data_IF_009290966016
#
_entry.id   IF_009290966016
#
_cell.length_a   1.000
_cell.length_b   1.000
_cell.length_c   1.000
_cell.angle_alpha   90.00
_cell.angle_beta   90.00
_cell.angle_gamma   90.00
#
_symmetry.space_group_name_H-M   'P 1'
#
loop_
_entity.id
_entity.type
_entity.pdbx_description
1 polymer ?
#
# COMPACT_ATOMS: atom_id res chain seq x y z
N UNK A 1 -75.42 50.05 -13.45
CA UNK A 1 -76.23 49.92 -12.54
C UNK A 1 -76.15 48.80 -11.48
N UNK A 2 -75.18 48.51 -10.46
CA UNK A 2 -75.90 48.89 -9.15
C UNK A 2 -76.46 47.99 -8.23
N UNK A 3 -75.25 47.50 -7.08
CA UNK A 3 -75.49 46.91 -6.04
C UNK A 3 -77.51 46.64 -5.59
N UNK A 4 -77.51 45.28 -4.71
CA UNK A 4 -78.14 44.82 -3.93
C UNK A 4 -77.86 43.71 -3.04
N UNK A 5 -77.04 44.21 -2.05
CA UNK A 5 -77.50 43.43 -0.20
C UNK A 5 -76.82 42.13 -0.19
N UNK A 6 -76.43 41.28 0.56
CA UNK A 6 -76.08 41.65 2.24
C UNK A 6 -76.95 40.08 2.54
N UNK A 7 -75.95 38.88 2.83
CA UNK A 7 -76.20 38.26 4.26
C UNK A 7 -74.80 37.94 4.44
N UNK A 8 -74.71 38.02 5.91
CA UNK A 8 -73.53 37.92 6.60
C UNK A 8 -73.79 35.94 6.98
N UNK A 9 -72.90 35.38 6.94
CA UNK A 9 -72.74 34.15 7.72
C UNK A 9 -72.54 34.89 9.59
N UNK A 10 -72.95 33.75 10.15
CA UNK A 10 -72.82 33.73 12.03
C UNK A 10 -71.05 34.01 12.08
N UNK A 11 -70.92 34.55 13.06
CA UNK A 11 -70.09 34.35 13.75
C UNK A 11 -68.93 33.45 14.93
N UNK A 12 -69.54 32.09 14.51
CA UNK A 12 -69.21 31.15 15.66
C UNK A 12 -69.54 30.01 15.29
N UNK A 13 -68.37 29.12 15.03
CA UNK A 13 -68.61 28.04 15.07
C UNK A 13 -69.44 27.16 15.97
N UNK A 14 -70.64 26.19 15.31
CA UNK A 14 -71.38 25.35 16.36
C UNK A 14 -70.94 24.93 17.16
N UNK A 15 -71.34 24.82 18.51
CA UNK A 15 -70.08 24.37 19.91
C UNK A 15 -69.74 22.74 19.58
N UNK A 16 -70.20 22.18 18.79
CA UNK A 16 -69.80 20.73 18.10
C UNK A 16 -68.64 20.75 17.84
N UNK A 17 -68.19 21.91 16.56
CA UNK A 17 -67.14 21.75 15.63
C UNK A 17 -65.86 22.00 16.89
N UNK A 18 -65.77 22.95 17.57
CA UNK A 18 -65.07 23.18 18.66
C UNK A 18 -64.31 22.27 19.58
N UNK A 19 -65.51 21.51 20.00
CA UNK A 19 -65.06 20.22 20.91
C UNK A 19 -64.46 19.17 19.40
N UNK A 20 -64.93 18.60 18.60
CA UNK A 20 -64.36 17.79 17.74
C UNK A 20 -62.04 18.54 17.33
N UNK A 21 -62.50 19.53 17.46
CA UNK A 21 -60.87 20.05 16.99
C UNK A 21 -60.18 20.03 18.07
N UNK A 22 -60.43 20.31 19.32
CA UNK A 22 -60.31 20.23 20.98
C UNK A 22 -59.70 19.06 20.98
N UNK A 23 -60.68 18.00 21.01
CA UNK A 23 -59.94 16.29 20.83
C UNK A 23 -58.90 16.01 19.67
N UNK A 24 -59.54 16.45 18.73
CA UNK A 24 -58.55 15.94 17.57
C UNK A 24 -56.89 16.57 18.22
N UNK A 25 -57.43 17.95 18.60
CA UNK A 25 -55.24 18.63 18.75
C UNK A 25 -55.20 18.44 20.17
N UNK A 26 -56.26 18.14 21.44
CA UNK A 26 -55.31 16.61 22.57
C UNK A 26 -54.83 15.39 22.15
N UNK A 27 -55.58 14.51 21.24
CA UNK A 27 -54.91 13.51 20.26
C UNK A 27 -53.68 13.65 19.59
N UNK A 28 -53.67 14.34 19.20
CA UNK A 28 -52.42 14.93 18.36
C UNK A 28 -50.99 15.32 19.21
N UNK A 29 -51.41 16.07 20.43
CA UNK A 29 -50.10 16.18 21.48
C UNK A 29 -50.03 14.93 21.85
N UNK A 30 -51.11 14.39 22.60
CA UNK A 30 -50.81 12.62 23.12
C UNK A 30 -50.02 12.11 22.03
N UNK A 31 -50.53 11.46 20.71
CA UNK A 31 -49.60 10.95 20.12
C UNK A 31 -48.07 11.70 19.88
N UNK A 32 -47.43 12.93 19.69
CA UNK A 32 -46.55 13.68 19.86
C UNK A 32 -45.69 13.15 20.89
N UNK A 33 -46.63 13.02 22.23
CA UNK A 33 -46.29 12.28 23.16
C UNK A 33 -45.18 10.86 23.21
N UNK A 34 -46.64 10.09 22.87
CA UNK A 34 -46.03 8.76 22.59
C UNK A 34 -44.70 8.53 21.89
N UNK A 35 -44.61 9.30 20.85
CA UNK A 35 -43.68 9.28 19.61
C UNK A 35 -41.84 9.56 20.02
N UNK A 36 -42.30 10.97 20.66
CA UNK A 36 -41.00 11.36 22.06
C UNK A 36 -40.39 10.32 22.72
N UNK A 37 -41.44 9.78 23.74
CA UNK A 37 -41.31 8.67 24.55
C UNK A 37 -40.45 7.55 24.18
N UNK A 38 -41.43 6.98 23.03
CA UNK A 38 -40.76 6.02 22.01
C UNK A 38 -39.33 5.78 21.19
N UNK A 39 -39.38 7.39 21.24
CA UNK A 39 -37.81 7.66 20.49
C UNK A 39 -36.80 7.68 21.15
N UNK A 40 -37.13 8.57 22.89
CA UNK A 40 -35.65 8.18 23.70
C UNK A 40 -35.64 6.87 24.60
N UNK A 41 -37.13 5.69 24.51
CA UNK A 41 -36.87 4.70 24.95
C UNK A 41 -35.67 3.89 23.77
N UNK A 42 -35.97 4.10 22.53
CA UNK A 42 -35.00 3.37 21.41
C UNK A 42 -33.59 4.04 21.45
N UNK A 43 -33.78 5.43 21.77
CA UNK A 43 -32.12 6.07 22.37
C UNK A 43 -31.78 5.10 23.51
N UNK A 44 -32.07 4.54 24.32
CA UNK A 44 -31.64 4.15 25.79
C UNK A 44 -31.11 2.93 25.16
N UNK A 45 -32.13 1.92 24.61
CA UNK A 45 -31.87 1.07 24.09
C UNK A 45 -30.12 0.58 23.24
N UNK A 46 -30.57 1.34 22.12
CA UNK A 46 -29.38 1.32 21.21
C UNK A 46 -27.91 1.88 22.26
N UNK A 47 -28.25 2.99 23.40
CA UNK A 47 -27.17 3.22 23.86
C UNK A 47 -26.64 2.30 24.77
N UNK A 48 -27.10 1.05 25.67
CA UNK A 48 -27.49 0.32 26.56
C UNK A 48 -26.55 -1.09 25.78
N UNK A 49 -26.89 -0.92 24.66
CA UNK A 49 -26.59 -2.07 23.71
C UNK A 49 -24.97 -1.64 23.32
N UNK A 50 -24.70 -0.32 23.24
CA UNK A 50 -23.43 -0.28 22.01
C UNK A 50 -22.65 -0.16 23.49
N UNK A 51 -22.91 0.14 24.91
CA UNK A 51 -21.97 0.12 26.27
C UNK A 51 -22.20 -1.49 26.67
N UNK A 52 -23.24 -2.52 26.61
CA UNK A 52 -22.86 -3.68 26.50
C UNK A 52 -21.65 -4.22 26.09
N UNK A 53 -21.87 -3.84 23.76
CA UNK A 53 -20.97 -4.10 23.14
C UNK A 53 -19.22 -3.81 23.61
N UNK A 54 -19.59 -2.85 23.83
CA UNK A 54 -18.05 -2.21 24.17
C UNK A 54 -17.65 -2.87 25.45
N UNK A 55 -18.35 -2.90 26.43
CA UNK A 55 -17.80 -3.81 28.05
C UNK A 55 -17.80 -5.36 27.02
N UNK A 56 -18.07 -5.83 26.42
CA UNK A 56 -18.00 -7.69 26.24
C UNK A 56 -17.34 -7.95 25.13
N UNK A 57 -17.27 -6.63 24.43
CA UNK A 57 -16.27 -6.49 22.63
C UNK A 57 -15.47 -5.39 22.79
N UNK A 58 -14.27 -5.23 23.97
CA UNK A 58 -13.16 -3.92 23.79
C UNK A 58 -12.90 -3.84 22.93
N UNK A 59 -12.72 -4.29 21.42
CA UNK A 59 -12.26 -4.16 20.25
C UNK A 59 -13.35 -3.98 19.29
N UNK A 60 -14.50 -3.73 19.52
CA UNK A 60 -15.40 -3.23 18.41
C UNK A 60 -15.17 -2.03 18.08
N UNK A 61 -14.66 -0.99 18.59
CA UNK A 61 -14.52 0.26 17.79
C UNK A 61 -13.34 0.26 17.18
N UNK A 62 -12.80 0.56 16.30
CA UNK A 62 -11.33 0.97 15.27
C UNK A 62 -10.36 1.55 15.94
N UNK A 63 -9.40 1.16 17.21
CA UNK A 63 -8.56 1.24 17.94
C UNK A 63 -7.89 2.45 17.16
N UNK A 64 -8.35 3.59 16.92
CA UNK A 64 -7.59 4.76 16.89
C UNK A 64 -6.74 5.18 18.00
N UNK A 65 -6.07 4.48 18.60
CA UNK A 65 -4.76 4.45 19.42
C UNK A 65 -3.88 5.63 18.99
N UNK A 66 -3.93 6.59 19.20
CA UNK A 66 -2.88 7.75 18.64
C UNK A 66 -1.75 6.88 19.38
N UNK A 67 -0.77 6.90 18.64
CA UNK A 67 0.43 6.29 18.50
C UNK A 67 1.07 7.25 19.53
N UNK A 68 2.53 7.32 20.26
CA UNK A 68 2.70 7.88 21.18
C UNK A 68 3.80 8.96 20.80
N UNK A 69 3.60 9.14 19.62
CA UNK A 69 4.33 10.40 18.95
C UNK A 69 3.60 11.36 18.39
N UNK A 70 3.04 12.60 19.24
CA UNK A 70 2.38 13.71 18.80
C UNK A 70 3.46 14.23 17.92
N UNK A 71 2.93 15.01 16.38
CA UNK A 71 3.59 15.74 15.56
C UNK A 71 4.85 16.36 16.03
N UNK A 72 6.07 15.89 15.77
CA UNK A 72 7.43 16.84 15.83
C UNK A 72 7.10 17.70 14.66
N UNK A 73 7.54 19.12 14.89
CA UNK A 73 7.69 19.83 13.88
C UNK A 73 8.07 19.49 12.25
N UNK A 74 7.31 20.21 11.50
CA UNK A 74 7.33 19.57 10.11
C UNK A 74 8.82 20.10 9.43
N UNK A 75 9.87 19.35 9.27
CA UNK A 75 11.05 19.82 8.83
C UNK A 75 10.78 20.18 7.54
N UNK A 76 10.76 20.64 7.04
CA UNK A 76 10.46 21.87 5.49
C UNK A 76 11.09 21.22 4.37
N UNK A 77 12.33 21.17 4.63
CA UNK A 77 13.32 20.32 3.50
C UNK A 77 12.66 19.12 3.64
N UNK A 78 12.44 18.05 4.33
CA UNK A 78 11.61 16.78 4.03
C UNK A 78 10.36 16.80 3.13
N UNK A 79 9.46 17.61 3.91
CA UNK A 79 8.63 18.33 3.06
C UNK A 79 8.51 18.51 1.38
N UNK A 80 9.71 19.25 1.23
CA UNK A 80 9.63 20.34 0.45
C UNK A 80 10.35 18.90 -1.34
N UNK A 81 11.54 18.14 -0.30
CA UNK A 81 11.70 16.87 -0.83
C UNK A 81 10.88 16.10 -1.42
N UNK A 82 9.80 15.70 -0.32
CA UNK A 82 8.43 14.76 -0.87
C UNK A 82 7.97 15.69 -2.07
N UNK A 83 7.42 16.91 -1.80
CA UNK A 83 6.67 17.56 -2.82
C UNK A 83 7.96 17.35 -4.65
N UNK A 84 8.82 17.35 -4.54
CA UNK A 84 9.69 16.68 -5.46
C UNK A 84 9.83 15.50 -6.15
N UNK A 85 9.75 14.40 -5.04
CA UNK A 85 9.86 13.25 -5.40
C UNK A 85 8.51 12.75 -5.96
N UNK A 86 7.41 13.27 -5.46
CA UNK A 86 6.00 13.11 -6.22
C UNK A 86 5.90 13.64 -7.46
N UNK A 87 6.79 15.16 -7.85
CA UNK A 87 6.60 15.38 -9.32
C UNK A 87 7.46 14.57 -10.45
N UNK A 88 8.69 13.67 -9.61
CA UNK A 88 9.08 12.96 -9.79
C UNK A 88 8.19 11.78 -11.22
N UNK A 89 7.08 11.67 -9.83
CA UNK A 89 6.05 10.13 -10.63
C UNK A 89 5.16 11.28 -11.57
N UNK A 90 4.55 12.30 -11.41
CA UNK A 90 4.16 12.69 -12.80
C UNK A 90 5.18 12.83 -13.67
N UNK A 91 6.13 12.65 -14.12
CA UNK A 91 7.44 12.77 -14.96
C UNK A 91 7.32 11.82 -15.51
N UNK A 92 7.22 10.56 -15.03
CA UNK A 92 7.62 8.93 -15.27
C UNK A 92 6.68 8.57 -15.85
N UNK A 93 5.20 9.51 -16.22
CA UNK A 93 3.71 8.97 -16.38
C UNK A 93 3.84 8.33 -17.81
N UNK A 94 3.40 7.26 -18.28
CA UNK A 94 3.40 7.02 -19.56
C UNK A 94 1.52 7.07 -19.92
N UNK A 95 1.37 7.61 -21.38
CA UNK A 95 -0.43 7.01 -21.67
C UNK A 95 -0.95 8.61 -21.40
N UNK A 96 -2.36 9.05 -22.02
CA UNK A 96 -2.87 10.05 -22.05
C UNK A 96 -2.66 10.79 -20.45
N UNK A 97 -2.40 12.01 -20.59
CA UNK A 97 -1.75 12.74 -18.90
C UNK A 97 -3.32 13.71 -18.79
N UNK A 98 -3.89 13.02 -17.68
CA UNK A 98 -5.21 13.95 -16.44
C UNK A 98 -4.90 14.53 -15.95
N UNK A 99 -5.15 15.83 -15.98
CA UNK A 99 -4.66 16.58 -14.85
C UNK A 99 -3.24 17.12 -14.78
N UNK A 100 -2.35 17.07 -16.19
CA UNK A 100 -1.04 17.40 -15.71
C UNK A 100 -0.54 18.81 -15.24
N UNK A 101 0.66 18.32 -14.24
CA UNK A 101 1.08 19.76 -13.12
C UNK A 101 2.73 19.81 -14.04
N UNK A 102 3.12 19.05 -14.50
CA UNK A 102 4.36 19.04 -15.82
C UNK A 102 4.18 19.46 -16.57
N UNK A 103 4.33 20.77 -16.99
CA UNK A 103 3.95 21.67 -18.35
C UNK A 103 4.91 20.78 -19.65
N UNK A 104 6.12 20.65 -19.70
CA UNK A 104 6.81 19.73 -20.50
C UNK A 104 6.49 18.42 -20.69
N UNK A 105 5.93 17.91 -20.28
CA UNK A 105 5.37 16.62 -20.44
C UNK A 105 3.73 16.09 -21.05
N UNK A 106 3.75 15.20 -22.55
CA UNK A 106 2.65 15.52 -23.07
C UNK A 106 2.07 14.03 -23.18
N UNK A 107 0.50 13.25 -23.77
CA UNK A 107 0.25 12.56 -23.86
C UNK A 107 1.40 11.50 -24.84
N UNK A 108 1.76 10.45 -24.28
CA UNK A 108 2.85 9.60 -25.01
C UNK A 108 2.58 8.10 -25.04
N UNK A 109 2.78 7.26 -25.79
CA UNK A 109 2.53 6.11 -26.09
C UNK A 109 1.24 5.41 -26.29
N UNK A 110 0.08 5.59 -26.62
CA UNK A 110 -1.11 5.99 -26.75
C UNK A 110 -1.51 4.80 -27.13
N UNK A 111 -0.39 3.66 -28.03
CA UNK A 111 -0.86 2.70 -28.51
C UNK A 111 -0.61 1.40 -27.45
N UNK A 112 -0.14 1.64 -26.75
CA UNK A 112 0.47 0.32 -26.38
C UNK A 112 -0.48 -0.44 -25.86
N UNK A 113 0.13 -1.78 -26.09
CA UNK A 113 -1.15 -2.82 -26.02
C UNK A 113 -2.22 -3.22 -27.22
N UNK A 114 -2.61 -2.17 -28.18
CA UNK A 114 -3.05 -2.54 -29.25
C UNK A 114 -2.68 -3.60 -30.28
N UNK A 115 -1.74 -3.95 -30.14
CA UNK A 115 -0.99 -5.42 -30.56
C UNK A 115 -1.91 -7.04 -29.94
N UNK A 116 -2.40 -6.41 -29.11
CA UNK A 116 -2.99 -7.28 -27.94
C UNK A 116 -4.30 -7.41 -27.47
N UNK A 117 -5.28 -6.18 -28.16
CA UNK A 117 -6.43 -5.81 -27.92
C UNK A 117 -6.27 -5.60 -25.95
N UNK A 118 -5.66 -4.56 -25.85
CA UNK A 118 -5.16 -4.50 -24.24
C UNK A 118 -5.20 -2.83 -24.52
N UNK A 119 -5.63 -2.32 -23.25
CA UNK A 119 -5.33 -0.70 -22.82
C UNK A 119 -3.98 -0.68 -22.02
N UNK A 120 -2.56 -1.16 -22.22
CA UNK A 120 -1.19 -0.42 -21.93
C UNK A 120 -0.67 0.78 -21.87
N UNK A 121 -1.68 1.95 -22.36
CA UNK A 121 -0.55 2.83 -22.42
C UNK A 121 -0.53 3.73 -20.98
N UNK A 122 -1.37 3.38 -20.08
CA UNK A 122 -0.66 4.07 -18.48
C UNK A 122 0.60 3.20 -18.16
N UNK A 123 0.93 3.34 -16.74
CA UNK A 123 2.04 3.55 -16.25
C UNK A 123 3.16 4.03 -16.07
N UNK A 124 4.53 3.82 -15.47
CA UNK A 124 5.76 4.70 -15.65
C UNK A 124 6.63 4.13 -16.65
N UNK A 125 7.59 5.32 -17.66
CA UNK A 125 8.90 4.95 -17.83
C UNK A 125 9.35 4.24 -16.64
N UNK A 126 10.21 3.51 -16.66
CA UNK A 126 11.04 2.96 -15.71
C UNK A 126 12.01 3.57 -15.28
N UNK A 127 13.17 4.63 -15.99
CA UNK A 127 14.01 5.29 -16.30
C UNK A 127 14.32 6.58 -16.80
N UNK A 128 15.37 6.94 -17.53
CA UNK A 128 15.62 8.10 -18.25
C UNK A 128 15.07 7.46 -19.43
N UNK A 129 14.72 5.56 -19.71
CA UNK A 129 14.13 5.26 -21.06
C UNK A 129 12.83 5.43 -21.33
N UNK A 130 12.13 4.84 -22.52
CA UNK A 130 10.89 5.31 -22.53
C UNK A 130 10.13 3.46 -22.43
N UNK A 131 10.98 2.20 -21.85
CA UNK A 131 10.44 1.27 -21.97
C UNK A 131 9.34 1.09 -20.40
N UNK A 132 8.27 0.24 -20.17
CA UNK A 132 7.96 -0.07 -19.10
C UNK A 132 8.08 -1.28 -18.41
N UNK A 133 8.58 -1.62 -17.87
CA UNK A 133 9.29 -2.32 -16.91
C UNK A 133 8.54 -2.71 -15.59
N UNK A 134 7.54 -4.01 -15.74
CA UNK A 134 6.42 -4.70 -14.53
C UNK A 134 7.35 -5.04 -13.50
N UNK A 135 8.02 -5.26 -13.31
CA UNK A 135 9.24 -5.93 -12.02
C UNK A 135 9.52 -4.85 -11.45
N UNK A 136 9.66 -3.92 -11.64
CA UNK A 136 10.07 -2.38 -10.71
C UNK A 136 8.95 -1.80 -10.24
N UNK A 137 8.20 -1.80 -11.30
CA UNK A 137 6.79 -0.75 -11.46
C UNK A 137 6.39 -1.36 -10.53
N UNK A 138 6.13 -2.55 -10.41
CA UNK A 138 5.51 -3.26 -9.60
C UNK A 138 5.59 -3.35 -8.08
N UNK A 139 7.53 -3.49 -7.47
CA UNK A 139 7.98 -2.74 -6.52
C UNK A 139 7.90 -1.55 -5.96
N UNK A 140 7.65 -0.79 -6.77
CA UNK A 140 7.72 0.86 -6.55
C UNK A 140 6.36 1.10 -5.60
N UNK A 141 5.11 0.40 -6.56
CA UNK A 141 3.85 0.84 -5.93
C UNK A 141 3.85 -0.22 -5.00
N UNK A 142 4.56 -1.06 -4.70
CA UNK A 142 4.36 -1.89 -3.24
C UNK A 142 4.93 -0.79 -2.15
N UNK A 143 6.12 -0.28 -2.13
CA UNK A 143 6.99 0.34 -1.61
C UNK A 143 5.73 1.77 -1.56
N UNK A 144 5.51 2.09 -2.18
CA UNK A 144 4.68 3.73 -2.35
C UNK A 144 3.40 3.29 -1.45
N UNK A 145 2.90 2.11 -1.80
CA UNK A 145 1.51 1.26 -0.88
C UNK A 145 2.02 1.83 0.54
N UNK A 146 2.91 0.77 1.18
CA UNK A 146 3.92 0.63 2.25
C UNK A 146 3.67 2.17 2.88
N UNK A 147 4.35 2.97 1.90
CA UNK A 147 4.52 4.08 2.96
C UNK A 147 3.57 4.89 3.19
N UNK A 148 2.35 4.80 2.21
CA UNK A 148 0.96 5.64 2.48
C UNK A 148 0.61 4.93 3.63
N UNK A 149 0.28 3.67 4.05
CA UNK A 149 0.09 3.06 4.89
C UNK A 149 0.48 3.40 6.76
N UNK A 150 1.92 3.45 6.37
CA UNK A 150 2.46 3.70 7.15
C UNK A 150 2.58 5.61 7.89
N UNK A 151 2.71 6.32 7.00
CA UNK A 151 3.06 7.48 7.09
C UNK A 151 2.04 8.74 6.00
N UNK A 152 0.74 8.03 5.90
CA UNK A 152 -0.27 8.65 5.25
C UNK A 152 -0.86 10.14 5.72
N UNK A 153 -1.00 10.15 6.92
CA UNK A 153 -1.50 10.93 7.98
C UNK A 153 0.05 12.28 8.00
N UNK A 154 0.94 11.62 8.04
CA UNK A 154 2.13 12.79 7.34
C UNK A 154 2.21 13.34 5.92
N UNK A 155 2.17 12.81 5.57
CA UNK A 155 2.08 13.20 3.59
C UNK A 155 0.60 14.00 3.68
N UNK A 156 -0.74 14.16 4.33
CA UNK A 156 -1.62 14.32 4.48
C UNK A 156 -1.36 16.15 5.39
N UNK A 157 -0.57 16.03 6.27
CA UNK A 157 -0.02 17.38 6.88
C UNK A 157 0.66 18.01 6.27
N UNK A 158 1.42 17.95 5.08
CA UNK A 158 2.32 18.57 4.12
C UNK A 158 1.84 18.54 2.87
N UNK A 159 0.03 18.48 2.63
CA UNK A 159 -0.28 18.27 1.35
C UNK A 159 -0.50 17.32 0.21
N UNK A 160 0.83 16.37 0.25
CA UNK A 160 1.32 15.31 -0.54
C UNK A 160 0.44 13.93 -0.60
N UNK A 161 -0.59 13.90 0.30
CA UNK A 161 -1.31 12.68 0.67
C UNK A 161 -1.95 12.39 -0.68
N UNK A 162 -2.91 13.14 -1.24
CA UNK A 162 -3.84 12.91 -2.66
C UNK A 162 -2.77 12.81 -3.86
N UNK A 163 -1.27 13.14 -4.05
CA UNK A 163 -1.06 13.10 -4.99
C UNK A 163 -0.09 11.92 -5.19
N UNK A 164 0.02 11.08 -3.33
CA UNK A 164 0.56 9.93 -3.47
C UNK A 164 -0.56 8.62 -3.86
N UNK A 165 -1.34 9.13 -3.88
CA UNK A 165 -2.35 7.99 -3.92
C UNK A 165 -2.64 8.02 -5.61
N UNK A 166 -2.77 8.95 -6.07
CA UNK A 166 -2.71 9.45 -7.01
C UNK A 166 -2.02 8.99 -8.22
N UNK A 167 -0.58 8.78 -7.95
CA UNK A 167 0.39 8.09 -8.42
C UNK A 167 0.48 6.89 -8.48
N UNK A 168 -0.06 6.46 -6.87
CA UNK A 168 -0.25 4.93 -6.76
C UNK A 168 -1.14 3.86 -7.70
N UNK A 169 -2.48 4.64 -7.67
CA UNK A 169 -3.60 4.72 -8.51
C UNK A 169 -3.12 4.65 -10.19
N UNK A 170 -2.13 5.16 -10.33
CA UNK A 170 -1.61 5.29 -11.90
C UNK A 170 -1.18 4.10 -12.20
N UNK A 171 -0.35 3.84 -11.41
CA UNK A 171 0.65 2.58 -11.48
C UNK A 171 -0.47 1.07 -11.55
N UNK A 172 -1.40 1.10 -10.23
CA UNK A 172 -2.34 0.02 -10.70
C UNK A 172 -3.18 -0.09 -11.55
N UNK A 173 -3.53 0.80 -12.18
CA UNK A 173 -5.04 0.77 -13.63
C UNK A 173 -3.98 0.31 -14.52
N UNK A 174 -2.29 0.52 -14.74
CA UNK A 174 -1.48 -0.27 -15.55
C UNK A 174 -1.64 -1.52 -15.11
N UNK A 175 -1.19 -1.91 -14.07
CA UNK A 175 -1.07 -3.46 -13.67
C UNK A 175 -2.37 -4.24 -13.54
N UNK A 176 -3.43 -3.52 -13.28
CA UNK A 176 -5.01 -4.36 -13.67
C UNK A 176 -5.22 -4.89 -15.28
N UNK A 177 -4.85 -3.53 -16.02
CA UNK A 177 -5.20 -3.79 -17.67
C UNK A 177 -3.86 -4.71 -17.73
N UNK A 178 -3.20 -4.78 -17.25
CA UNK A 178 -1.93 -5.88 -17.37
C UNK A 178 -2.29 -6.95 -17.27
N UNK A 179 -2.99 -7.61 -16.31
CA UNK A 179 -3.32 -8.93 -15.71
C UNK A 179 -5.14 -9.12 -16.63
N UNK A 180 -5.29 -9.50 -18.19
CA UNK A 180 -6.59 -9.39 -18.54
C UNK A 180 -7.18 -10.83 -18.72
N UNK A 181 -6.24 -11.60 -17.33
CA UNK A 181 -7.20 -13.07 -17.37
C UNK A 181 -6.18 -13.97 -16.13
N UNK A 182 -6.61 -14.84 -15.75
CA UNK A 182 -6.18 -15.52 -14.38
C UNK A 182 -4.67 -16.08 -14.03
N UNK A 183 -3.93 -16.66 -15.43
CA UNK A 183 -2.81 -16.91 -15.83
C UNK A 183 -1.76 -16.23 -16.79
N UNK A 184 -2.28 -14.85 -17.49
CA UNK A 184 -1.73 -14.18 -17.60
C UNK A 184 -1.44 -12.89 -17.54
N UNK A 185 0.12 -12.25 -17.23
CA UNK A 185 0.24 -10.76 -17.17
C UNK A 185 1.41 -10.24 -18.29
N UNK A 186 1.18 -9.37 -18.71
CA UNK A 186 2.03 -8.09 -19.60
C UNK A 186 2.88 -7.41 -18.50
N UNK A 187 4.37 -8.04 -18.43
CA UNK A 187 5.54 -7.61 -17.96
C UNK A 187 6.08 -6.79 -18.51
N UNK A 188 6.15 -6.30 -19.78
CA UNK A 188 6.65 -5.51 -20.68
C UNK A 188 6.16 -4.54 -21.42
N UNK A 189 6.48 -3.27 -21.73
CA UNK A 189 5.84 -2.54 -22.75
C UNK A 189 7.05 -1.55 -23.42
N UNK A 190 7.88 -2.00 -24.89
CA UNK A 190 8.95 -1.56 -25.63
C UNK A 190 9.70 -2.55 -26.22
N UNK A 191 10.40 -2.67 -26.49
CA UNK A 191 11.78 -3.36 -26.93
C UNK A 191 13.11 -2.07 -26.03
N UNK A 192 13.58 -2.74 -25.39
CA UNK A 192 14.74 -2.08 -24.43
C UNK A 192 15.51 -1.71 -25.50
N UNK A 193 16.18 -2.98 -26.33
CA UNK A 193 17.31 -2.87 -27.52
C UNK A 193 16.82 -1.34 -28.31
N UNK A 194 15.85 -1.65 -29.06
CA UNK A 194 15.70 -0.21 -29.73
C UNK A 194 15.18 1.11 -29.06
N UNK A 195 14.53 0.95 -28.16
CA UNK A 195 14.67 1.87 -27.21
C UNK A 195 15.71 3.11 -26.45
N UNK A 196 16.44 1.70 -26.09
CA UNK A 196 18.00 2.37 -26.04
C UNK A 196 18.87 3.18 -27.04
N UNK A 197 18.54 2.83 -28.26
CA UNK A 197 19.17 3.25 -29.38
C UNK A 197 19.29 4.55 -30.11
N UNK A 198 17.56 4.59 -29.19
CA UNK A 198 17.33 6.37 -29.83
C UNK A 198 16.62 7.32 -28.68
N UNK A 199 17.57 8.17 -28.73
CA UNK A 199 17.27 9.60 -27.44
C UNK A 199 16.59 10.14 -27.82
N UNK A 200 15.04 10.39 -27.34
CA UNK A 200 14.08 11.17 -27.64
C UNK A 200 13.05 11.51 -26.46
N UNK A 201 12.04 12.37 -26.86
CA UNK A 201 11.16 12.32 -26.15
C UNK A 201 9.97 11.63 -25.89
N UNK A 202 9.35 11.19 -24.64
CA UNK A 202 8.29 10.22 -24.93
C UNK A 202 7.12 10.32 -26.16
N UNK A 203 6.86 11.40 -26.13
CA UNK A 203 5.85 11.90 -26.87
C UNK A 203 5.99 11.58 -28.43
N UNK A 204 7.61 11.64 -28.50
CA UNK A 204 8.27 11.82 -30.22
C UNK A 204 8.30 10.08 -30.73
N UNK A 205 7.89 9.17 -29.76
CA UNK A 205 8.24 7.98 -30.53
C UNK A 205 7.65 7.33 -31.31
N UNK A 206 8.42 6.84 -32.24
CA UNK A 206 8.08 6.49 -33.86
C UNK A 206 7.92 4.35 -34.08
N UNK A 207 8.93 4.34 -32.99
CA UNK A 207 9.04 2.63 -32.98
C UNK A 207 8.09 1.56 -32.29
N UNK A 208 8.45 0.61 -33.10
CA UNK A 208 7.32 -0.23 -32.39
C UNK A 208 7.53 -0.88 -30.92
N UNK A 209 6.75 -0.48 -29.97
CA UNK A 209 6.71 -0.70 -28.66
C UNK A 209 5.86 -2.37 -28.15
N UNK A 210 6.34 -3.39 -28.31
CA UNK A 210 6.23 -4.89 -27.92
C UNK A 210 5.39 -5.21 -26.88
N UNK A 211 4.46 -5.65 -26.39
CA UNK A 211 4.05 -6.12 -25.16
C UNK A 211 4.54 -7.74 -25.16
N UNK A 212 5.21 -7.69 -23.66
CA UNK A 212 5.54 -8.78 -23.35
C UNK A 212 4.95 -9.74 -21.98
N UNK A 213 4.85 -11.10 -22.44
CA UNK A 213 4.24 -11.41 -21.50
C UNK A 213 4.41 -12.60 -20.65
N UNK A 214 4.32 -13.15 -19.15
CA UNK A 214 4.29 -14.51 -18.53
C UNK A 214 2.74 -15.08 -18.35
N UNK A 215 3.38 -16.34 -18.61
CA UNK A 215 1.95 -17.28 -18.52
C UNK A 215 1.91 -18.46 -18.10
N UNK A 216 1.33 -19.57 -17.98
CA UNK A 216 1.44 -20.91 -17.64
C UNK A 216 2.72 -21.79 -18.35
N UNK A 217 2.60 -21.14 -19.71
CA UNK A 217 3.98 -22.30 -20.49
C UNK A 217 5.73 -21.31 -20.29
N UNK A 218 5.49 -20.22 -19.83
CA UNK A 218 6.43 -19.29 -19.73
C UNK A 218 6.29 -18.53 -18.73
N UNK A 219 6.51 -18.64 -17.54
CA UNK A 219 5.72 -18.32 -15.95
C UNK A 219 7.40 -17.26 -15.29
N UNK A 220 6.57 -16.74 -14.51
CA UNK A 220 7.20 -15.69 -14.30
C UNK A 220 6.61 -15.03 -13.02
N UNK A 221 6.67 -16.59 -11.59
CA UNK A 221 6.29 -16.28 -10.26
C UNK A 221 7.32 -15.25 -9.32
N UNK A 222 8.78 -14.68 -9.79
CA UNK A 222 9.10 -13.21 -9.64
C UNK A 222 7.69 -12.20 -10.12
N UNK A 223 7.87 -12.06 -11.15
CA UNK A 223 7.01 -10.38 -10.96
C UNK A 223 5.68 -10.63 -11.02
N UNK A 224 5.35 -11.61 -11.12
CA UNK A 224 3.64 -12.14 -11.00
C UNK A 224 2.92 -11.69 -9.30
N UNK A 225 3.91 -12.15 -8.18
CA UNK A 225 4.19 -12.03 -6.86
C UNK A 225 4.21 -10.81 -6.91
N UNK A 226 5.19 -10.15 -7.57
CA UNK A 226 5.40 -8.73 -7.28
C UNK A 226 4.21 -7.85 -7.24
N UNK A 227 3.70 -7.88 -8.95
CA UNK A 227 2.32 -7.49 -9.14
C UNK A 227 1.29 -7.82 -7.95
N UNK A 228 1.27 -9.43 -7.37
CA UNK A 228 0.21 -9.62 -6.23
C UNK A 228 0.41 -8.46 -5.30
N UNK A 229 1.71 -8.38 -4.47
CA UNK A 229 2.04 -7.42 -3.31
C UNK A 229 2.17 -6.57 -3.63
N UNK A 230 1.66 -5.84 -4.91
CA UNK A 230 1.70 -4.21 -5.03
C UNK A 230 0.00 -4.39 -5.39
N UNK A 231 -0.75 -4.98 -5.51
CA UNK A 231 -2.31 -4.66 -5.39
C UNK A 231 -2.88 -5.06 -4.62
N UNK A 232 -2.47 -6.06 -3.30
CA UNK A 232 -2.86 -6.53 -2.15
C UNK A 232 -2.54 -5.08 -1.21
N UNK A 233 -1.04 -5.06 -1.30
CA UNK A 233 -0.47 -3.83 -0.28
C UNK A 233 -1.70 -2.42 -0.86
N UNK A 234 -1.70 -1.92 -2.26
CA UNK A 234 -2.93 -1.30 -2.44
C UNK A 234 -4.57 -1.06 -2.29
N UNK A 235 -4.64 -2.26 -2.36
CA UNK A 235 -6.28 -2.83 -1.99
C UNK A 235 -6.36 -2.09 -0.07
N UNK A 236 -5.40 -1.68 0.16
CA UNK A 236 -5.73 -0.97 1.63
C UNK A 236 -5.40 -0.03 2.10
N UNK A 237 -4.85 0.91 1.04
CA UNK A 237 -4.41 2.07 0.80
C UNK A 237 -5.93 2.64 0.30
N UNK A 238 -6.42 1.35 -0.52
CA UNK A 238 -7.95 2.90 -1.29
C UNK A 238 -9.55 1.95 -0.72
N UNK A 239 -9.43 1.21 0.88
CA UNK A 239 -10.00 0.37 1.35
C UNK A 239 -11.14 1.31 1.53
N UNK A 240 -10.67 2.51 2.30
CA UNK A 240 -11.47 3.45 2.90
C UNK A 240 -11.84 4.45 1.89
N UNK A 241 -11.54 4.38 0.29
CA UNK A 241 -11.24 5.81 -0.30
C UNK A 241 -12.21 5.25 -1.42
N UNK A 242 -12.17 3.85 -2.01
CA UNK A 242 -12.66 3.12 -2.79
C UNK A 242 -13.02 2.28 -2.92
N UNK A 243 -14.03 1.71 -1.85
CA UNK A 243 -14.03 -0.19 -1.66
C UNK A 243 -14.05 -0.85 -3.19
N UNK A 244 -14.63 -0.13 -3.93
CA UNK A 244 -15.01 -1.29 -5.31
C UNK A 244 -13.47 -1.21 -6.18
N UNK A 245 -12.58 -0.27 -6.25
CA UNK A 245 -11.10 -0.59 -6.53
C UNK A 245 -10.69 -1.38 -5.99
N UNK A 246 -10.73 -0.78 -4.59
CA UNK A 246 -9.92 -2.08 -3.33
C UNK A 246 -10.11 -3.19 -3.59
N UNK A 247 -11.83 -3.81 -3.84
CA UNK A 247 -12.26 -5.20 -3.97
C UNK A 247 -11.64 -5.95 -5.72
N UNK A 248 -11.33 -4.87 -6.58
CA UNK A 248 -10.67 -5.01 -7.96
C UNK A 248 -9.36 -5.59 -7.48
N UNK A 249 -8.22 -4.94 -6.68
CA UNK A 249 -6.89 -4.56 -6.88
C UNK A 249 -7.09 -6.16 -5.67
N UNK A 250 -7.58 -6.29 -4.99
CA UNK A 250 -7.37 -7.59 -4.14
C UNK A 250 -7.74 -8.79 -4.74
N UNK A 251 -8.78 -8.96 -5.58
CA UNK A 251 -8.87 -10.07 -6.68
C UNK A 251 -8.35 -10.46 -7.63
N UNK A 252 -7.75 -9.28 -8.47
CA UNK A 252 -6.36 -9.88 -9.25
C UNK A 252 -4.97 -9.77 -8.58
N UNK A 253 -5.23 -9.55 -7.14
CA UNK A 253 -3.69 -9.72 -6.18
C UNK A 253 -3.37 -11.53 -5.96
N UNK A 254 -4.91 -11.86 -5.52
CA UNK A 254 -5.63 -13.22 -5.37
C UNK A 254 -4.91 -14.31 -6.51
N UNK A 255 -5.62 -13.54 -7.71
CA UNK A 255 -5.40 -14.70 -8.89
C UNK A 255 -4.13 -14.69 -9.36
N UNK A 256 -3.70 -13.61 -9.75
CA UNK A 256 -1.95 -13.45 -9.81
C UNK A 256 -0.81 -14.60 -8.50
N UNK A 257 -1.11 -14.48 -7.15
CA UNK A 257 -0.57 -15.09 -6.90
C UNK A 257 -0.61 -16.45 -6.57
N UNK A 258 -1.67 -16.62 -6.78
CA UNK A 258 -2.29 -18.49 -7.57
C UNK A 258 -1.95 -19.01 -8.47
N UNK A 259 -1.43 -18.00 -9.74
CA UNK A 259 -0.83 -18.03 -10.99
C UNK A 259 0.45 -18.05 -10.36
N UNK A 260 1.69 -17.01 -10.01
CA UNK A 260 2.95 -17.16 -9.51
C UNK A 260 3.31 -18.71 -8.31
N UNK A 261 2.46 -18.60 -7.51
CA UNK A 261 2.71 -20.25 -7.08
C UNK A 261 2.38 -21.21 -7.55
N UNK A 262 1.71 -21.55 -8.86
CA UNK A 262 1.00 -22.60 -9.29
C UNK A 262 2.40 -23.26 -10.49
N UNK A 263 2.43 -22.15 -11.41
CA UNK A 263 3.58 -21.95 -12.51
C UNK A 263 5.02 -21.76 -12.22
N UNK A 264 5.79 -22.53 -11.17
CA UNK A 264 6.92 -21.47 -10.56
C UNK A 264 8.10 -21.68 -11.63
N UNK A 265 8.71 -20.31 -11.84
CA UNK A 265 9.85 -20.15 -12.57
C UNK A 265 10.34 -18.66 -12.68
N UNK A 266 11.40 -17.90 -12.89
CA UNK A 266 11.82 -16.67 -12.95
C UNK A 266 11.44 -16.16 -14.36
N UNK A 267 10.74 -14.92 -14.84
CA UNK A 267 10.62 -14.35 -15.72
C UNK A 267 11.15 -14.00 -16.64
N UNK A 268 12.40 -13.84 -16.27
CA UNK A 268 14.01 -13.72 -16.52
C UNK A 268 14.22 -14.71 -17.53
N UNK A 269 13.79 -16.33 -17.38
CA UNK A 269 13.88 -17.31 -17.81
C UNK A 269 13.11 -17.65 -19.15
N UNK A 270 12.09 -16.99 -19.08
CA UNK A 270 10.43 -16.80 -19.43
C UNK A 270 10.90 -16.10 -20.96
N UNK A 271 11.51 -15.01 -20.45
CA UNK A 271 11.89 -13.56 -21.01
C UNK A 271 13.99 -13.48 -20.95
N UNK A 272 14.22 -13.69 -22.02
CA UNK A 272 15.63 -13.82 -21.69
C UNK A 272 16.44 -12.44 -22.34
N UNK A 273 15.42 -11.61 -23.19
CA UNK A 273 15.74 -10.24 -23.29
C UNK A 273 16.37 -9.39 -21.91
N UNK A 274 15.53 -9.70 -20.98
CA UNK A 274 15.23 -8.89 -20.51
C UNK A 274 16.42 -8.85 -18.86
N UNK A 275 16.75 -10.10 -18.57
CA UNK A 275 18.13 -10.32 -18.31
C UNK A 275 19.35 -9.33 -18.58
N UNK A 276 19.55 -8.37 -19.53
CA UNK A 276 20.29 -7.10 -19.60
C UNK A 276 19.96 -6.12 -18.06
N UNK A 277 18.36 -5.94 -18.18
CA UNK A 277 17.87 -5.05 -17.56
C UNK A 277 17.56 -5.25 -16.21
N UNK A 278 17.15 -6.02 -15.87
CA UNK A 278 16.05 -6.81 -14.77
C UNK A 278 16.22 -8.16 -14.72
N UNK A 279 17.86 -8.93 -14.34
CA UNK A 279 17.70 -9.74 -14.33
C UNK A 279 16.92 -10.42 -12.72
N UNK A 280 16.11 -11.58 -13.08
CA UNK A 280 15.81 -11.99 -11.63
C UNK A 280 16.54 -13.46 -11.27
N UNK A 281 16.88 -12.83 -9.51
CA UNK A 281 18.11 -14.12 -9.13
C UNK A 281 17.21 -15.21 -8.34
N UNK A 282 16.05 -14.94 -8.17
CA UNK A 282 14.90 -16.18 -7.70
C UNK A 282 13.45 -15.44 -7.89
N UNK A 283 12.79 -16.13 -7.02
CA UNK A 283 11.38 -15.97 -6.62
C UNK A 283 10.67 -16.24 -5.49
N UNK A 284 11.51 -16.63 -4.47
CA UNK A 284 10.97 -17.18 -3.59
C UNK A 284 10.35 -16.40 -2.16
N UNK A 285 11.57 -14.99 -2.00
CA UNK A 285 11.13 -14.19 -1.60
C UNK A 285 9.64 -13.23 -2.39
N UNK A 286 9.64 -13.00 -3.32
CA UNK A 286 8.68 -12.42 -3.65
C UNK A 286 7.03 -13.63 -3.47
N UNK A 287 7.07 -14.47 -3.39
CA UNK A 287 5.95 -15.14 -3.44
C UNK A 287 6.09 -14.94 -1.21
N UNK A 288 7.08 -15.22 -0.89
CA UNK A 288 6.62 -14.80 0.98
C UNK A 288 6.20 -13.34 0.73
N UNK A 289 6.55 -12.78 0.11
CA UNK A 289 6.34 -11.05 -0.04
C UNK A 289 5.10 -10.83 -0.67
N UNK A 290 4.14 -10.82 -1.32
CA UNK A 290 3.17 -11.30 -1.61
C UNK A 290 2.12 -11.92 -1.24
N UNK A 291 2.47 -13.07 -0.35
CA UNK A 291 1.43 -13.66 0.56
C UNK A 291 1.54 -13.14 2.21
N UNK A 292 2.52 -11.79 2.91
CA UNK A 292 3.03 -11.28 3.21
C UNK A 292 1.34 -10.36 3.12
N UNK A 293 1.60 -9.73 1.99
CA UNK A 293 0.70 -8.34 1.98
C UNK A 293 -0.92 -9.09 1.55
N UNK A 294 -1.33 -10.50 0.80
CA UNK A 294 -2.43 -10.83 0.87
C UNK A 294 -2.93 -11.42 2.50
N UNK A 295 -2.11 -11.90 3.51
CA UNK A 295 -2.80 -11.89 4.42
C UNK A 295 -2.76 -10.80 4.95
N UNK A 296 -2.45 -9.47 5.14
CA UNK A 296 -2.25 -8.33 5.56
C UNK A 296 -4.14 -7.31 5.29
N UNK A 297 -3.92 -7.99 4.01
CA UNK A 297 -5.19 -7.32 2.51
C UNK A 297 -6.63 -8.46 3.20
N UNK A 298 -6.76 -9.82 3.27
CA UNK A 298 -7.70 -10.75 3.56
C UNK A 298 -7.77 -11.13 4.73
N UNK A 299 -6.80 -11.15 5.62
CA UNK A 299 -6.66 -11.82 6.78
C UNK A 299 -7.33 -13.58 6.94
N UNK A 300 -7.20 -14.07 5.58
CA UNK A 300 -6.76 -15.44 5.43
C UNK A 300 -5.76 -16.24 6.04
N UNK A 301 -6.15 -17.20 6.84
CA UNK A 301 -4.97 -17.86 7.36
C UNK A 301 -4.01 -18.69 6.59
N UNK A 302 -4.78 -19.22 5.38
CA UNK A 302 -3.95 -19.92 4.03
C UNK A 302 -2.58 -18.90 4.30
N UNK A 303 -2.90 -17.53 4.13
CA UNK A 303 -1.50 -16.60 3.73
C UNK A 303 -0.35 -16.97 4.63
N UNK A 304 -0.81 -16.47 6.15
CA UNK A 304 -0.16 -17.00 7.17
C UNK A 304 0.46 -18.05 7.32
N UNK A 305 0.39 -19.75 7.03
CA UNK A 305 0.36 -20.87 6.68
C UNK A 305 1.41 -20.96 5.68
N UNK A 306 0.94 -20.36 4.66
CA UNK A 306 2.12 -20.31 3.65
C UNK A 306 3.41 -19.48 4.11
N UNK A 307 3.49 -18.59 4.67
CA UNK A 307 4.69 -18.27 4.58
C UNK A 307 5.05 -18.52 6.12
N UNK A 308 4.64 -19.45 6.89
CA UNK A 308 4.95 -19.76 8.36
C UNK A 308 5.65 -21.37 8.00
N UNK A 309 4.87 -22.44 7.73
CA UNK A 309 4.50 -23.81 7.96
C UNK A 309 5.27 -24.68 6.80
N UNK A 310 4.41 -23.28 5.25
CA UNK A 310 4.99 -24.21 4.23
C UNK A 310 5.80 -24.14 3.17
N UNK A 311 6.51 -22.53 3.15
CA UNK A 311 7.00 -22.32 2.64
C UNK A 311 8.30 -21.39 3.37
N UNK A 312 8.01 -21.22 4.35
CA UNK A 312 8.63 -20.47 5.76
C UNK A 312 10.34 -20.67 5.20
N UNK A 313 10.68 -22.14 5.88
CA UNK A 313 11.82 -22.99 5.99
C UNK A 313 12.47 -22.73 4.47
N UNK A 314 12.21 -22.99 3.32
CA UNK A 314 12.66 -22.89 1.94
C UNK A 314 12.87 -21.55 1.20
N UNK A 315 11.88 -20.56 1.59
CA UNK A 315 12.27 -19.55 0.81
C UNK A 315 12.57 -17.94 2.30
N UNK A 316 12.78 -18.42 3.41
CA UNK A 316 12.81 -17.29 4.35
C UNK A 316 14.14 -16.58 3.74
N UNK A 317 14.87 -17.62 3.80
CA UNK A 317 16.80 -16.91 3.65
C UNK A 317 16.90 -16.82 5.41
N UNK A 318 17.06 -17.69 6.09
CA UNK A 318 17.57 -17.63 7.48
C UNK A 318 19.22 -17.93 7.61
N UNK A 319 19.21 -16.02 8.16
CA UNK A 319 21.02 -16.52 8.75
C UNK A 319 21.74 -15.48 7.72
N UNK A 320 20.88 -14.96 6.69
CA UNK A 320 22.00 -14.17 6.05
C UNK A 320 21.13 -12.94 5.63
N UNK A 321 21.24 -11.48 6.22
CA UNK A 321 20.55 -10.48 6.10
C UNK A 321 21.01 -10.54 4.35
N UNK A 322 19.71 -10.12 3.85
CA UNK A 322 19.95 -9.35 2.18
C UNK A 322 19.75 -7.73 2.07
N UNK A 323 19.76 -7.99 1.05
CA UNK A 323 19.78 -6.33 0.65
C UNK A 323 17.82 -5.92 -0.25
N UNK A 324 17.20 -4.90 0.74
CA UNK A 324 15.98 -4.69 0.14
C UNK A 324 15.95 -4.38 -1.11
N UNK A 325 15.50 -4.36 -2.45
CA UNK A 325 15.50 -4.31 -3.17
C UNK A 325 14.33 -4.52 -4.66
N UNK A 326 14.12 -4.25 -5.54
CA UNK A 326 13.37 -4.37 -6.73
C UNK A 326 13.32 -6.15 -6.52
N UNK A 327 14.73 -6.95 -6.61
CA UNK A 327 15.02 -8.26 -6.92
C UNK A 327 15.00 -8.88 -5.43
N UNK A 328 15.40 -8.31 -4.07
CA UNK A 328 15.49 -8.86 -3.11
C UNK A 328 14.53 -8.49 -2.14
N UNK A 329 13.55 -9.11 -1.55
CA UNK A 329 12.11 -8.88 -1.01
C UNK A 329 12.48 -9.04 0.73
N UNK A 330 13.24 -10.32 1.28
CA UNK A 330 13.70 -10.96 2.26
C UNK A 330 13.68 -9.78 3.29
N UNK A 331 14.59 -8.86 3.56
CA UNK A 331 14.62 -7.85 4.47
C UNK A 331 13.34 -7.27 4.26
N UNK A 332 13.06 -6.87 3.31
CA UNK A 332 11.14 -6.08 3.91
C UNK A 332 10.28 -6.73 4.45
N UNK A 333 10.02 -8.39 3.75
CA UNK A 333 9.65 -9.63 4.21
C UNK A 333 9.27 -9.57 5.91
N UNK A 334 11.06 -9.55 6.14
CA UNK A 334 11.13 -9.79 7.47
C UNK A 334 10.88 -8.06 8.45
N UNK A 335 10.90 -7.77 8.05
CA UNK A 335 10.67 -6.44 8.90
C UNK A 335 8.96 -6.30 8.42
N UNK A 336 8.47 -6.32 7.71
CA UNK A 336 6.83 -6.61 7.65
C UNK A 336 6.31 -7.76 8.58
N UNK A 337 6.61 -8.70 8.75
CA UNK A 337 6.14 -9.45 9.51
C UNK A 337 6.35 -8.92 10.81
N UNK A 338 7.85 -8.83 11.48
CA UNK A 338 8.09 -8.90 12.02
C UNK A 338 7.24 -7.41 13.43
N UNK A 339 6.65 -6.89 12.38
CA UNK A 339 5.21 -6.14 13.40
C UNK A 339 4.58 -6.41 14.13
N UNK A 340 4.04 -7.95 13.41
CA UNK A 340 2.83 -8.62 14.10
C UNK A 340 3.38 -9.06 15.42
N UNK A 341 4.80 -9.01 15.57
CA UNK A 341 5.22 -9.54 17.16
C UNK A 341 4.94 -8.35 17.64
N UNK A 342 5.71 -7.18 17.05
CA UNK A 342 6.00 -5.71 18.44
C UNK A 342 4.34 -5.25 18.67
N UNK A 343 3.21 -5.77 17.88
CA UNK A 343 1.60 -5.15 17.95
C UNK A 343 1.21 -6.24 18.83
N UNK A 344 1.65 -7.31 18.73
CA UNK A 344 1.00 -8.15 19.81
C UNK A 344 -0.32 -8.82 18.74
N UNK A 345 -0.37 -9.45 17.30
CA UNK A 345 -1.58 -9.88 16.47
C UNK A 345 -1.48 -10.93 16.59
N UNK A 346 -1.69 -11.51 17.96
CA UNK A 346 -1.68 -13.05 18.09
C UNK A 346 -2.71 -13.82 18.09
N UNK A 347 -3.71 -13.59 17.98
CA UNK A 347 -5.43 -14.17 17.89
C UNK A 347 -4.92 -15.24 16.97
N UNK A 348 -5.31 -16.52 17.14
CA UNK A 348 -5.26 -17.72 16.03
C UNK A 348 -4.12 -17.91 15.65
N UNK A 349 -2.96 -17.63 15.92
CA UNK A 349 -1.99 -17.90 15.65
C UNK A 349 -1.39 -19.14 16.37
N UNK A 350 -0.98 -20.24 15.39
CA UNK A 350 -0.17 -21.33 16.41
C UNK A 350 0.94 -21.37 16.56
N UNK A 351 1.25 -22.39 17.58
CA UNK A 351 2.38 -22.25 18.13
C UNK A 351 3.95 -22.10 17.00
N UNK A 352 3.71 -23.19 15.86
CA UNK A 352 4.30 -23.57 15.19
C UNK A 352 4.90 -22.11 13.94
N UNK A 353 3.43 -21.52 13.82
CA UNK A 353 3.54 -20.21 13.34
C UNK A 353 3.91 -19.12 13.96
N UNK A 354 3.41 -18.95 14.95
CA UNK A 354 4.27 -17.66 15.96
C UNK A 354 5.98 -17.96 15.79
N UNK A 355 6.04 -19.32 16.59
CA UNK A 355 7.96 -19.89 16.28
C UNK A 355 8.61 -19.33 14.99
N UNK A 356 7.74 -19.27 13.91
CA UNK A 356 8.33 -18.92 12.44
C UNK A 356 8.10 -17.31 12.57
N UNK A 357 7.16 -16.68 13.01
CA UNK A 357 7.68 -15.59 13.42
C UNK A 357 8.49 -14.51 14.40
N UNK A 358 8.46 -15.18 14.65
CA UNK A 358 9.93 -15.01 16.32
C UNK A 358 11.33 -14.90 15.10
N UNK A 359 11.34 -15.86 14.17
CA UNK A 359 12.57 -15.80 13.34
C UNK A 359 12.69 -14.86 12.26
N UNK A 360 11.55 -14.13 11.83
CA UNK A 360 11.56 -12.91 10.98
C UNK A 360 11.59 -11.85 11.63
N UNK A 361 11.00 -11.82 13.30
CA UNK A 361 11.55 -10.41 13.67
C UNK A 361 13.06 -11.15 14.10
N UNK A 362 13.75 -11.90 14.32
CA UNK A 362 15.42 -11.84 14.69
C UNK A 362 15.69 -11.50 13.11
N UNK A 363 15.34 -11.98 11.89
CA UNK A 363 15.62 -11.54 11.09
C UNK A 363 15.95 -10.05 10.73
N UNK A 364 14.94 -10.04 10.26
CA UNK A 364 14.58 -8.23 10.59
C UNK A 364 15.59 -7.51 11.91
N UNK A 365 16.05 -7.81 12.82
CA UNK A 365 16.98 -7.39 14.02
C UNK A 365 18.45 -7.56 13.66
N UNK A 366 18.90 -8.38 12.78
CA UNK A 366 19.84 -9.14 12.26
C UNK A 366 19.89 -7.73 10.76
N UNK A 367 19.22 -7.31 10.53
CA UNK A 367 19.40 -6.62 9.37
C UNK A 367 19.67 -5.20 9.88
N UNK A 368 19.15 -5.29 11.11
CA UNK A 368 19.24 -4.02 11.70
C UNK A 368 20.35 -3.53 11.95
N UNK A 369 20.88 -4.71 12.88
CA UNK A 369 21.79 -4.63 13.44
C UNK A 369 23.77 -4.38 12.21
N UNK A 370 22.90 -4.81 11.02
CA UNK A 370 23.81 -4.48 9.76
C UNK A 370 24.23 -3.34 9.70
N UNK A 371 23.31 -2.74 9.50
CA UNK A 371 22.98 -1.43 9.17
C UNK A 371 23.71 -0.22 10.50
N UNK A 372 23.95 -0.39 11.85
CA UNK A 372 24.41 0.45 12.64
C UNK A 372 25.73 0.38 12.26
N UNK A 373 26.42 1.22 12.39
CA UNK A 373 27.87 1.37 12.32
C UNK A 373 28.72 0.94 13.78
N UNK A 374 28.11 1.18 14.75
CA UNK A 374 28.68 0.49 15.37
C UNK A 374 28.85 -0.88 16.46
N UNK A 375 27.69 -1.43 15.35
CA UNK A 375 27.27 -3.02 15.82
C UNK A 375 28.33 -3.62 15.52
N UNK A 376 28.70 -4.58 16.28
CA UNK A 376 30.14 -6.17 16.03
C UNK A 376 29.24 -6.04 14.60
N UNK A 377 28.37 -6.44 14.38
CA UNK A 377 28.15 -7.32 12.44
C UNK A 377 27.55 -6.23 11.71
N UNK A 378 28.39 -5.19 11.66
CA UNK A 378 27.93 -4.02 10.82
C UNK A 378 28.47 -4.22 9.32
N UNK A 379 27.95 -3.73 8.47
CA UNK A 379 28.12 -4.47 7.17
C UNK A 379 29.20 -3.18 6.33
N UNK A 380 30.08 -3.71 6.00
CA UNK A 380 31.25 -3.03 5.16
C UNK A 380 31.19 -2.32 3.93
N UNK A 381 29.85 -2.69 3.38
CA UNK A 381 29.42 -1.71 2.20
C UNK A 381 29.15 -0.68 2.68
N UNK A 382 29.84 0.24 2.78
CA UNK A 382 29.49 2.19 2.83
C UNK A 382 30.84 2.42 2.14
N UNK A 383 31.05 3.54 1.92
CA UNK A 383 31.48 4.75 1.89
C UNK A 383 32.35 5.21 3.31
N UNK A 384 33.69 5.77 2.94
CA UNK A 384 34.08 6.68 4.31
C UNK A 384 32.93 7.99 4.36
N UNK A 385 32.02 8.09 3.99
CA UNK A 385 31.18 8.78 4.42
C UNK A 385 30.25 7.86 5.35
N UNK A 386 30.07 7.10 5.56
CA UNK A 386 29.57 6.33 6.07
C UNK A 386 27.66 6.49 5.53
N UNK A 387 27.54 6.49 4.34
CA UNK A 387 26.68 5.84 2.87
C UNK A 387 27.02 4.45 2.79
N UNK A 388 25.83 3.59 3.19
CA UNK A 388 25.56 2.42 2.51
C UNK A 388 25.96 2.57 1.10
N UNK A 389 26.40 1.71 0.36
CA UNK A 389 27.21 1.48 -0.83
C UNK A 389 27.14 0.16 -1.19
N UNK A 390 26.23 -0.34 -2.13
CA UNK A 390 26.31 -1.78 -2.06
C UNK A 390 26.55 -2.18 -3.75
N UNK A 391 26.56 -1.31 -4.56
CA UNK A 391 26.27 -1.28 -6.05
C UNK A 391 26.69 -0.10 -6.64
N UNK A 392 27.65 -0.23 -7.95
CA UNK A 392 27.53 1.47 -8.00
C UNK A 392 26.46 1.43 -8.95
N UNK A 393 25.84 0.22 -9.17
CA UNK A 393 24.41 0.57 -10.18
C UNK A 393 22.95 0.76 -8.90
N UNK A 394 22.82 2.10 -9.10
CA UNK A 394 21.51 1.90 -8.41
C UNK A 394 21.83 2.14 -6.95
N UNK A 395 23.17 2.95 -6.61
CA UNK A 395 23.97 3.31 -5.53
C UNK A 395 22.76 3.74 -4.21
N UNK A 396 22.14 4.74 -4.78
CA UNK A 396 21.37 4.95 -3.73
C UNK A 396 20.13 4.12 -3.47
N UNK A 397 19.34 3.36 -4.49
CA UNK A 397 18.42 2.87 -3.96
C UNK A 397 18.16 1.60 -2.71
N UNK A 398 19.86 1.11 -2.20
CA UNK A 398 20.17 0.13 -1.22
C UNK A 398 19.99 1.64 0.05
N UNK A 399 20.86 2.06 -0.03
CA UNK A 399 20.61 3.05 0.91
C UNK A 399 19.37 3.34 1.37
N UNK A 400 18.77 3.95 0.65
CA UNK A 400 16.99 4.78 0.57
C UNK A 400 16.13 3.58 1.33
N UNK A 401 16.43 2.16 0.70
CA UNK A 401 15.76 0.68 1.06
C UNK A 401 15.81 0.82 2.61
N UNK A 402 17.07 0.68 2.65
CA UNK A 402 17.53 0.56 4.14
C UNK A 402 17.34 1.69 5.47
N UNK A 403 17.28 2.64 4.88
CA UNK A 403 16.71 4.09 5.52
C UNK A 403 15.37 3.58 5.96
N UNK A 404 14.36 3.72 4.58
CA UNK A 404 13.05 3.31 5.04
C UNK A 404 12.89 1.81 6.11
N UNK A 405 13.62 0.79 5.50
CA UNK A 405 13.36 -0.45 6.68
C UNK A 405 13.69 -0.02 8.22
N UNK A 406 14.65 1.03 8.28
CA UNK A 406 15.53 1.42 10.07
C UNK A 406 14.25 2.07 10.62
N UNK A 407 13.98 3.00 9.45
CA UNK A 407 12.65 4.05 10.02
C UNK A 407 11.17 3.34 10.37
N UNK A 408 10.90 2.51 9.90
CA UNK A 408 9.74 1.60 10.30
C UNK A 408 10.28 0.99 11.53
N UNK A 409 11.35 -0.50 11.35
CA UNK A 409 11.79 -1.06 12.41
C UNK A 409 11.89 -0.21 14.30
N UNK A 410 12.45 0.97 13.77
CA UNK A 410 12.77 2.13 14.86
C UNK A 410 10.83 2.33 15.14
N UNK A 411 10.20 2.48 14.70
CA UNK A 411 8.74 3.02 14.93
C UNK A 411 8.23 1.50 15.40
N UNK A 412 8.17 0.57 14.99
CA UNK A 412 8.05 -0.66 15.90
C UNK A 412 8.12 -0.84 17.26
N UNK A 413 9.43 -0.76 17.51
CA UNK A 413 10.14 -0.58 18.50
C UNK A 413 9.51 0.37 19.32
N UNK A 414 9.63 2.11 18.61
CA UNK A 414 8.99 2.87 19.88
C UNK A 414 7.39 2.55 19.95
N UNK A 415 6.79 2.55 19.13
CA UNK A 415 5.29 1.85 19.34
C UNK A 415 5.21 0.58 20.43
N UNK A 416 5.74 -0.20 20.57
CA UNK A 416 5.64 -1.00 21.30
C UNK A 416 6.51 -1.34 22.40
N UNK A 417 7.05 0.25 22.83
CA UNK A 417 7.95 0.23 24.38
C UNK A 417 9.34 -0.72 24.53
N UNK A 418 9.66 -1.38 23.41
CA UNK A 418 10.75 -1.87 22.76
C UNK A 418 11.70 -1.31 23.20
N UNK A 419 12.92 -1.17 24.26
CA UNK A 419 13.38 0.10 24.48
C UNK A 419 15.10 -0.24 23.68
N UNK A 420 15.43 -1.53 23.76
CA UNK A 420 16.38 -2.23 23.25
C UNK A 420 16.57 -2.89 22.10
N UNK A 421 17.31 -2.71 21.06
CA UNK A 421 17.80 -4.12 20.28
C UNK A 421 19.27 -4.41 20.41
N UNK A 422 19.67 -5.78 20.72
CA UNK A 422 20.29 -6.26 20.89
C UNK A 422 21.57 -6.94 19.50
N UNK A 423 22.71 -6.34 19.60
CA UNK A 423 23.59 -6.72 18.64
C UNK A 423 24.77 -6.88 19.30
N UNK A 424 25.03 -8.92 18.71
CA UNK A 424 26.28 -9.21 19.40
C UNK A 424 26.69 -8.72 20.61
N UNK A 425 25.62 -9.03 21.66
CA UNK A 425 26.81 -8.19 23.06
C UNK A 425 26.65 -6.42 23.19
N UNK A 426 26.52 -6.02 21.61
CA UNK A 426 25.94 -4.49 21.99
C UNK A 426 24.74 -3.86 22.10
N UNK A 427 24.30 -2.42 22.83
CA UNK A 427 22.95 -2.46 22.71
C UNK A 427 22.97 -1.08 21.77
N UNK A 428 21.38 -1.02 21.07
CA UNK A 428 20.78 0.18 20.49
C UNK A 428 19.76 0.41 20.59
N UNK A 429 19.28 1.73 20.15
CA UNK A 429 17.72 2.58 20.40
C UNK A 429 17.18 2.50 19.45
N UNK A 430 15.48 2.22 19.19
CA UNK A 430 15.06 3.46 18.50
C UNK A 430 15.92 4.55 17.37
N UNK A 431 16.51 5.17 18.55
CA UNK A 431 17.03 6.69 17.96
C UNK A 431 18.15 6.20 16.97
N UNK A 432 19.13 5.21 17.89
CA UNK A 432 20.37 4.96 16.88
C UNK A 432 19.91 4.37 15.64
N UNK A 433 18.68 4.46 15.18
CA UNK A 433 18.22 3.41 14.14
C UNK A 433 17.52 4.65 13.17
N UNK A 434 17.15 5.53 14.14
CA UNK A 434 16.60 6.97 13.34
C UNK A 434 17.83 7.90 12.55
N UNK A 435 18.97 8.13 13.73
CA UNK A 435 20.31 8.65 13.59
C UNK A 435 20.57 8.31 12.15
N UNK A 436 20.88 7.07 12.02
CA UNK A 436 21.17 6.33 10.50
C UNK A 436 20.24 6.71 9.89
N UNK A 437 19.41 6.56 9.99
CA UNK A 437 18.15 6.82 9.00
C UNK A 437 18.50 8.47 8.32
N UNK A 438 18.76 9.34 9.23
CA UNK A 438 18.61 10.78 8.84
C UNK A 438 20.45 10.61 8.15
N UNK A 439 21.26 10.18 8.92
CA UNK A 439 22.51 10.36 7.93
C UNK A 439 22.70 9.87 6.55
N UNK A 440 21.77 8.97 6.14
CA UNK A 440 21.94 8.13 4.63
C UNK A 440 21.19 9.31 3.88
N UNK A 441 19.98 10.19 4.53
CA UNK A 441 19.36 11.40 3.41
C UNK A 441 19.72 12.82 3.72
N UNK A 442 20.81 12.89 4.57
CA UNK A 442 21.61 14.15 4.84
C UNK A 442 23.01 14.13 5.29
N UNK A 443 23.53 13.77 3.59
CA UNK A 443 24.66 14.18 3.67
C UNK A 443 24.97 15.49 3.34
#
# INVERSE_FOLDING_TARGET
MEAIKKLKPPKTPPKEVEAITKNVEVKKNEFWGWCVLASFLALLVISCGVYTLVKLFPNFLPHNKPGPNRPGPIARNYADALGIAFQFFDVQRSGKLVNNRISWRGDSALRDGSDRNLDLSKGLYDAGDNVKFGFPMAFTATLLSWAILEYGERMAAVEQLGQAQDSLKWITDFLINAHPSPNELYVQVGDPDLDHECWERPEGMSERRPAAQVNASFPGSDVAAEVAAAMASASLVFKKIDPDYSFTLRTNAEELFAFADLYRGAYSVSIPQVKKFYNSTGYGDELLWAASWLYYATRDPSYLKYLTVINGDVFGNWGDPSWFSWDDKHAGTQVLLARMNFLGEKDGISPDENAKLQMYTRMAQATMCTLLPGSPSATSSRTAGGLIWVSEWNALQYSLAATFLAVLYSDYMATSQVQTLFCDGTTFSSKDLRHFAITQVRN
#
